data_IF_856994565856
#
_entry.id   IF_856994565856
#
_cell.length_a   1.000
_cell.length_b   1.000
_cell.length_c   1.000
_cell.angle_alpha   90.00
_cell.angle_beta   90.00
_cell.angle_gamma   90.00
#
_symmetry.space_group_name_H-M   'P 1'
#
loop_
_entity.id
_entity.type
_entity.pdbx_description
1 polymer ?
#
# COMPACT_ATOMS: atom_id res chain seq x y z
N UNK A 1 10.80 -32.87 11.90
CA UNK A 1 9.75 -31.88 11.30
C UNK A 1 7.94 -32.33 10.94
N UNK A 2 7.39 -31.94 11.94
CA UNK A 2 6.18 -33.15 12.22
C UNK A 2 4.82 -32.51 11.38
N UNK A 3 4.15 -33.61 10.91
CA UNK A 3 2.77 -33.21 10.10
C UNK A 3 1.62 -32.58 11.42
N UNK A 4 0.94 -31.59 11.16
CA UNK A 4 0.10 -30.93 11.78
C UNK A 4 -1.66 -32.20 11.97
N UNK A 5 -1.62 -33.26 11.37
CA UNK A 5 -2.38 -33.92 11.03
C UNK A 5 -2.24 -35.28 11.96
N UNK A 6 -3.43 -35.45 12.77
CA UNK A 6 -3.00 -36.26 13.59
C UNK A 6 -3.07 -37.73 13.38
N UNK A 7 -3.81 -38.12 12.37
CA UNK A 7 -3.60 -39.38 11.35
C UNK A 7 -2.73 -39.87 10.48
N UNK A 8 -1.90 -38.93 10.80
CA UNK A 8 -0.79 -38.82 9.63
C UNK A 8 0.32 -40.24 9.85
N UNK A 9 0.24 -40.85 8.51
CA UNK A 9 0.70 -42.01 8.47
C UNK A 9 2.55 -42.14 8.02
N UNK A 10 2.29 -41.16 7.87
CA UNK A 10 4.19 -41.12 7.46
C UNK A 10 5.08 -41.14 8.59
N UNK A 11 5.70 -42.73 8.51
CA UNK A 11 6.94 -43.04 9.51
C UNK A 11 8.06 -42.59 9.32
N UNK A 12 8.58 -42.11 8.09
CA UNK A 12 9.62 -40.80 8.19
C UNK A 12 9.17 -39.13 7.65
N UNK A 13 9.40 -38.90 8.82
CA UNK A 13 10.23 -37.48 8.56
C UNK A 13 11.69 -37.51 7.83
N UNK A 14 11.27 -38.56 6.37
CA UNK A 14 12.29 -38.40 5.89
C UNK A 14 12.69 -37.17 4.52
N UNK A 15 13.61 -36.08 4.78
CA UNK A 15 13.41 -34.95 4.20
C UNK A 15 13.45 -34.61 2.47
N UNK A 16 12.61 -35.74 2.19
CA UNK A 16 12.05 -35.94 0.92
C UNK A 16 10.35 -35.77 0.53
N UNK A 17 9.75 -35.47 1.72
CA UNK A 17 8.28 -35.79 1.69
C UNK A 17 8.12 -34.19 1.70
N UNK A 18 7.69 -33.85 0.57
CA UNK A 18 6.61 -32.40 0.36
C UNK A 18 5.92 -31.84 1.19
N UNK A 19 6.12 -30.97 2.51
CA UNK A 19 5.28 -30.59 3.26
C UNK A 19 4.72 -29.11 2.54
N UNK A 20 3.40 -28.96 3.00
CA UNK A 20 3.10 -27.46 3.01
C UNK A 20 3.05 -27.08 4.43
N UNK A 21 3.18 -25.49 4.27
CA UNK A 21 3.72 -24.95 5.23
C UNK A 21 2.60 -23.37 5.49
N UNK A 22 2.43 -23.82 6.64
CA UNK A 22 0.98 -22.75 6.66
C UNK A 22 1.49 -21.20 6.54
N UNK A 23 1.09 -20.61 6.01
CA UNK A 23 1.49 -19.04 5.70
C UNK A 23 1.01 -18.50 6.96
N UNK A 24 0.28 -18.52 8.20
CA UNK A 24 -0.11 -18.21 9.02
C UNK A 24 1.03 -18.60 10.29
N UNK A 25 0.32 -19.55 10.80
CA UNK A 25 1.17 -20.55 11.91
C UNK A 25 2.15 -20.98 11.85
N UNK A 26 3.07 -21.19 10.64
CA UNK A 26 3.97 -21.78 10.11
C UNK A 26 4.32 -23.66 10.53
N UNK A 27 2.81 -23.90 10.73
CA UNK A 27 2.59 -25.38 10.94
C UNK A 27 3.04 -26.03 9.32
N UNK A 28 3.39 -27.16 9.96
CA UNK A 28 3.53 -28.14 8.60
C UNK A 28 2.61 -29.04 8.12
N UNK A 29 1.95 -29.35 6.93
CA UNK A 29 1.00 -30.49 6.12
C UNK A 29 2.01 -31.15 5.73
N UNK A 30 2.02 -32.71 5.26
CA UNK A 30 1.95 -33.27 4.34
C UNK A 30 0.66 -32.70 2.78
N UNK A 31 1.20 -32.71 1.76
CA UNK A 31 -0.02 -32.31 0.72
C UNK A 31 -0.93 -33.38 0.82
N UNK A 32 -0.38 -34.60 1.02
CA UNK A 32 -1.48 -35.75 0.99
C UNK A 32 -2.28 -35.65 2.09
N UNK A 33 -1.57 -35.18 3.40
CA UNK A 33 -2.82 -35.11 4.69
C UNK A 33 -3.78 -34.41 5.09
N UNK A 34 -3.20 -32.98 3.93
CA UNK A 34 -3.86 -32.18 3.71
C UNK A 34 -5.16 -32.00 2.12
N UNK A 35 -4.95 -33.40 1.87
CA UNK A 35 -5.85 -34.15 0.38
C UNK A 35 -5.64 -33.40 -0.79
N UNK A 36 -4.70 -32.82 -0.79
CA UNK A 36 -3.61 -32.64 -1.98
C UNK A 36 -2.78 -33.08 -2.56
N UNK A 37 -2.85 -33.42 -4.06
CA UNK A 37 -2.08 -34.18 -4.73
C UNK A 37 -1.66 -33.58 -6.55
N UNK A 38 -0.52 -34.00 -6.68
CA UNK A 38 -0.28 -33.79 -8.53
C UNK A 38 0.08 -32.23 -8.34
N UNK A 39 -0.36 -31.81 -8.95
CA UNK A 39 -0.66 -30.13 -9.57
C UNK A 39 -0.84 -29.16 -9.00
N UNK A 40 -1.93 -29.48 -8.05
CA UNK A 40 -2.27 -28.71 -7.11
C UNK A 40 -1.39 -28.67 -5.43
N UNK A 41 -0.93 -29.99 -5.09
CA UNK A 41 0.15 -29.80 -4.34
C UNK A 41 1.68 -29.28 -4.70
N UNK A 42 1.90 -29.40 -6.10
CA UNK A 42 3.26 -28.97 -6.65
C UNK A 42 2.76 -27.53 -6.99
N UNK A 43 1.12 -26.85 -7.15
CA UNK A 43 1.44 -25.38 -7.46
C UNK A 43 1.96 -24.69 -6.42
N UNK A 44 1.60 -25.30 -4.93
CA UNK A 44 1.30 -24.55 -3.82
C UNK A 44 2.79 -24.40 -3.14
N UNK A 45 3.59 -25.89 -3.04
CA UNK A 45 4.44 -25.72 -2.82
C UNK A 45 5.51 -24.78 -3.53
N UNK A 46 5.69 -24.79 -4.92
CA UNK A 46 6.22 -23.89 -5.67
C UNK A 46 6.07 -22.06 -5.38
N UNK A 47 6.61 -21.66 -4.73
CA UNK A 47 6.48 -20.24 -4.32
C UNK A 47 6.43 -19.56 -5.61
N UNK A 48 7.14 -19.43 -6.48
CA UNK A 48 7.26 -19.42 -7.80
C UNK A 48 5.47 -18.63 -8.04
N UNK A 49 4.81 -19.28 -7.78
CA UNK A 49 3.33 -19.68 -8.49
C UNK A 49 2.32 -18.71 -7.44
N UNK A 50 3.10 -18.25 -6.59
CA UNK A 50 2.62 -17.34 -5.25
C UNK A 50 0.76 -17.83 -4.95
N UNK A 51 0.65 -19.04 -5.09
CA UNK A 51 -0.19 -19.48 -4.11
C UNK A 51 0.16 -19.93 -2.30
N UNK A 52 -0.06 -20.03 -1.51
CA UNK A 52 -0.69 -20.08 -0.13
C UNK A 52 -1.67 -20.85 0.36
N UNK A 53 -1.07 -21.79 1.58
CA UNK A 53 -1.66 -22.80 2.21
C UNK A 53 -2.05 -22.14 3.47
N UNK A 54 -3.25 -22.72 3.74
CA UNK A 54 -3.73 -22.19 5.41
C UNK A 54 -4.13 -23.87 6.32
N UNK A 55 -3.71 -23.76 7.38
CA UNK A 55 -4.20 -25.33 7.96
C UNK A 55 -5.14 -25.08 8.44
N UNK A 56 -6.44 -26.32 8.47
CA UNK A 56 -7.70 -26.49 8.74
C UNK A 56 -7.97 -25.12 9.86
N UNK A 57 -7.24 -24.97 11.29
CA UNK A 57 -7.26 -24.49 12.39
C UNK A 57 -6.97 -23.04 11.84
N UNK A 58 -6.78 -22.53 10.86
CA UNK A 58 -5.94 -21.15 10.09
C UNK A 58 -6.86 -20.91 9.19
N UNK A 59 -7.56 -21.30 8.41
CA UNK A 59 -8.37 -21.50 7.05
C UNK A 59 -9.15 -20.69 7.48
N UNK A 60 -10.23 -19.97 8.75
CA UNK A 60 -11.29 -19.68 8.59
C UNK A 60 -10.56 -18.04 8.44
N UNK A 61 -9.65 -17.78 9.29
CA UNK A 61 -9.16 -16.53 9.64
C UNK A 61 -8.28 -16.38 8.21
N UNK A 62 -7.70 -16.91 7.04
CA UNK A 62 -7.59 -17.01 5.69
C UNK A 62 -8.42 -16.44 4.88
N UNK A 63 -9.77 -16.91 4.93
CA UNK A 63 -11.26 -16.34 4.78
C UNK A 63 -11.58 -15.31 4.89
N UNK A 64 -11.42 -15.11 6.35
CA UNK A 64 -11.39 -13.67 6.67
C UNK A 64 -10.62 -12.30 5.98
N UNK A 65 -9.85 -13.15 6.20
CA UNK A 65 -8.18 -12.12 5.39
C UNK A 65 -8.59 -11.68 4.11
N UNK A 66 -8.89 -13.07 3.32
CA UNK A 66 -9.18 -12.27 1.94
C UNK A 66 -10.40 -11.87 1.63
N UNK A 67 -11.46 -11.96 2.37
CA UNK A 67 -12.70 -11.15 2.14
C UNK A 67 -12.47 -9.06 2.46
N UNK A 68 -11.59 -9.19 3.71
CA UNK A 68 -11.10 -7.69 3.66
C UNK A 68 -10.66 -7.86 2.92
N UNK A 69 -9.19 -7.88 2.06
CA UNK A 69 -8.55 -7.39 1.39
C UNK A 69 -9.58 -7.14 -0.07
N UNK A 70 -10.17 -8.09 -0.32
CA UNK A 70 -11.33 -8.17 -1.96
C UNK A 70 -12.24 -6.63 -1.26
N UNK A 71 -12.86 -6.72 -0.15
CA UNK A 71 -13.56 -5.30 0.21
C UNK A 71 -12.61 -3.89 0.16
N UNK A 72 -11.14 -4.37 0.30
CA UNK A 72 -10.16 -2.97 0.50
C UNK A 72 -10.02 -2.79 -0.95
N UNK A 73 -10.02 -3.57 -1.78
CA UNK A 73 -9.32 -3.45 -2.92
C UNK A 73 -10.15 -2.72 -3.67
N UNK A 74 -11.80 -2.97 -3.29
CA UNK A 74 -12.91 -1.94 -3.85
C UNK A 74 -13.19 -0.79 -3.84
N UNK A 75 -12.61 -0.51 -2.37
CA UNK A 75 -12.96 0.23 -1.99
C UNK A 75 -11.72 1.98 -2.12
N UNK A 76 -10.02 0.90 -2.12
CA UNK A 76 -9.53 1.63 -2.93
C UNK A 76 -9.72 2.25 -4.71
N UNK A 77 -10.36 1.15 -5.19
CA UNK A 77 -10.67 1.03 -6.64
C UNK A 77 -11.50 2.57 -6.45
N UNK A 78 -12.54 2.88 -5.95
CA UNK A 78 -13.84 3.63 -6.18
C UNK A 78 -13.25 4.96 -5.46
N UNK A 79 -12.46 5.09 -4.90
CA UNK A 79 -11.27 6.33 -4.16
C UNK A 79 -10.84 7.06 -5.05
N UNK A 80 -9.91 5.98 -5.58
CA UNK A 80 -9.16 6.21 -7.09
C UNK A 80 -10.09 6.88 -8.22
N UNK A 81 -11.22 6.24 -8.57
CA UNK A 81 -12.10 6.98 -9.46
C UNK A 81 -12.35 8.23 -9.28
N UNK A 82 -12.67 8.55 -7.88
CA UNK A 82 -13.22 9.79 -7.60
C UNK A 82 -11.73 10.92 -7.70
N UNK A 83 -11.19 10.23 -7.24
CA UNK A 83 -10.09 11.29 -7.18
C UNK A 83 -9.66 11.64 -8.83
N UNK A 84 -9.41 11.00 -9.45
CA UNK A 84 -9.37 10.96 -11.37
C UNK A 84 -10.22 12.04 -11.86
N UNK A 85 -11.67 11.82 -11.43
CA UNK A 85 -12.68 12.47 -11.09
C UNK A 85 -12.22 14.15 -11.23
N UNK A 86 -12.00 14.03 -9.98
CA UNK A 86 -11.26 15.85 -9.53
C UNK A 86 -10.39 16.24 -9.58
N UNK A 87 -9.13 14.99 -10.12
CA UNK A 87 -8.41 15.79 -11.01
C UNK A 87 -8.61 16.59 -12.51
N UNK A 88 -9.44 15.66 -13.39
CA UNK A 88 -10.31 16.07 -14.02
C UNK A 88 -10.63 17.56 -14.30
N UNK A 89 -11.80 17.85 -13.11
CA UNK A 89 -12.27 19.28 -12.71
C UNK A 89 -11.09 20.51 -12.44
N UNK A 90 -10.05 19.94 -11.93
CA UNK A 90 -8.86 21.08 -11.23
C UNK A 90 -8.12 20.73 -12.68
N UNK A 91 -7.95 20.44 -13.48
CA UNK A 91 -7.20 20.55 -14.93
C UNK A 91 -8.05 22.30 -15.76
N UNK A 92 -9.61 21.47 -15.44
CA UNK A 92 -10.35 22.36 -16.52
C UNK A 92 -10.39 24.00 -15.72
N UNK A 93 -10.49 23.86 -14.04
CA UNK A 93 -10.39 24.91 -13.48
C UNK A 93 -8.92 25.66 -13.96
N UNK A 94 -7.80 24.84 -13.85
CA UNK A 94 -6.58 25.61 -14.52
C UNK A 94 -6.66 26.17 -15.62
N UNK A 95 -6.91 25.32 -16.42
CA UNK A 95 -7.21 26.02 -18.06
C UNK A 95 -8.13 27.33 -18.05
N UNK A 96 -9.33 27.56 -17.42
CA UNK A 96 -9.94 28.84 -17.39
C UNK A 96 -9.09 29.77 -16.41
N UNK A 97 -8.36 29.25 -15.10
CA UNK A 97 -7.77 30.83 -15.20
C UNK A 97 -6.61 30.84 -16.01
N UNK A 98 -5.98 29.97 -16.60
CA UNK A 98 -4.67 30.71 -17.61
C UNK A 98 -5.06 31.26 -18.87
N UNK A 99 -6.42 30.89 -18.79
CA UNK A 99 -7.29 31.68 -20.02
C UNK A 99 -7.92 32.85 -20.00
N UNK A 100 -7.88 33.12 -18.74
CA UNK A 100 -8.09 34.72 -18.03
C UNK A 100 -7.20 35.77 -18.19
N UNK A 101 -7.67 36.09 -19.19
CA UNK A 101 -6.40 37.65 -19.39
C UNK A 101 -6.55 38.70 -18.23
N UNK A 102 -7.08 38.65 -17.83
CA UNK A 102 -7.47 39.71 -16.81
C UNK A 102 -6.63 39.54 -15.42
N UNK A 103 -5.62 38.30 -15.45
CA UNK A 103 -4.98 38.10 -14.17
C UNK A 103 -3.14 38.05 -14.98
N UNK A 104 -3.25 38.57 -16.53
CA UNK A 104 -1.97 38.38 -17.20
C UNK A 104 -1.70 40.10 -17.45
N UNK A 105 -2.91 40.81 -17.25
CA UNK A 105 -3.04 42.11 -17.76
C UNK A 105 -2.91 42.97 -16.05
N UNK A 106 -2.86 42.74 -15.14
CA UNK A 106 -2.74 43.47 -14.02
C UNK A 106 -1.07 43.98 -13.70
N UNK A 107 -1.04 45.12 -13.63
CA UNK A 107 -0.20 45.54 -13.72
C UNK A 107 0.88 44.85 -12.81
N UNK A 108 2.36 44.31 -12.93
CA UNK A 108 3.19 43.81 -12.19
C UNK A 108 3.82 45.58 -12.05
N UNK A 109 3.14 45.97 -10.60
CA UNK A 109 3.71 47.22 -9.95
C UNK A 109 4.48 46.17 -9.17
N UNK A 110 5.74 46.38 -9.91
CA UNK A 110 7.60 46.47 -8.89
C UNK A 110 7.20 47.47 -7.77
N UNK A 111 5.94 47.16 -7.02
CA UNK A 111 6.23 47.93 -5.81
C UNK A 111 7.39 46.99 -4.76
N UNK A 112 8.45 47.64 -4.89
CA UNK A 112 9.30 47.29 -3.39
C UNK A 112 8.29 47.04 -2.31
N UNK A 113 7.89 46.04 -1.86
CA UNK A 113 6.96 45.60 -0.86
C UNK A 113 8.21 46.40 -0.01
N UNK A 114 7.75 47.60 1.29
CA UNK A 114 8.55 47.68 2.34
C UNK A 114 8.31 46.42 2.89
N UNK A 115 9.70 45.77 3.55
CA UNK A 115 9.45 44.31 4.30
C UNK A 115 8.53 44.61 5.18
N UNK A 116 7.60 43.05 5.25
CA UNK A 116 6.15 42.85 6.31
C UNK A 116 5.46 43.80 6.45
N UNK A 117 4.48 42.85 6.06
CA UNK A 117 2.91 43.15 6.72
C UNK A 117 2.23 41.55 7.15
N UNK A 118 2.70 41.60 8.66
CA UNK A 118 2.27 40.36 9.48
C UNK A 118 0.59 40.78 9.78
N UNK A 119 -0.09 39.89 9.08
CA UNK A 119 -1.53 39.76 9.60
C UNK A 119 -1.90 39.08 11.04
N UNK A 120 -1.93 39.61 11.79
CA UNK A 120 -2.67 38.92 13.58
C UNK A 120 -3.87 37.58 12.59
N UNK A 121 -3.05 36.65 13.30
CA UNK A 121 -4.13 35.50 13.44
C UNK A 121 -4.16 36.15 14.99
N UNK A 122 -5.45 35.33 15.03
CA UNK A 122 -5.91 35.52 16.41
C UNK A 122 -5.24 35.07 17.53
N UNK A 123 -6.09 35.06 19.01
CA UNK A 123 -4.69 34.74 19.99
C UNK A 123 -4.33 33.60 20.45
N UNK A 124 -2.93 33.19 20.11
CA UNK A 124 -1.79 32.95 20.39
C UNK A 124 -1.98 30.99 21.37
N UNK A 125 -0.65 30.64 20.92
CA UNK A 125 0.37 30.45 21.62
C UNK A 125 1.72 30.08 20.96
N UNK A 126 2.67 30.68 21.10
CA UNK A 126 4.14 31.16 20.96
C UNK A 126 5.31 30.14 20.52
N UNK A 127 6.03 30.76 19.27
CA UNK A 127 7.29 30.06 18.77
C UNK A 127 7.18 29.94 17.42
N UNK A 128 7.19 30.82 16.45
CA UNK A 128 7.41 30.85 15.01
C UNK A 128 8.77 30.07 14.77
N UNK A 129 9.14 28.83 14.53
CA UNK A 129 10.12 28.39 14.99
C UNK A 129 10.76 28.69 13.21
N UNK A 130 12.07 29.56 12.71
CA UNK A 130 12.50 29.88 11.64
C UNK A 130 13.45 28.62 11.24
N UNK A 131 12.82 27.95 9.68
CA UNK A 131 13.73 26.91 9.63
C UNK A 131 14.30 27.74 8.59
N UNK A 132 15.24 27.62 8.82
CA UNK A 132 16.58 28.07 7.48
C UNK A 132 16.96 27.05 6.52
N UNK A 133 16.55 26.92 5.10
CA UNK A 133 16.84 25.69 4.45
C UNK A 133 18.24 26.48 3.75
N UNK A 134 18.80 25.54 4.05
CA UNK A 134 21.01 25.79 3.67
C UNK A 134 20.17 25.54 2.04
N UNK A 135 21.07 26.82 1.18
CA UNK A 135 21.17 26.93 -0.11
C UNK A 135 22.07 25.98 -0.96
N UNK A 136 21.45 25.08 -2.01
CA UNK A 136 22.06 23.97 -2.79
C UNK A 136 23.26 24.99 -3.16
N UNK A 137 24.56 23.95 -2.85
CA UNK A 137 25.41 24.19 -3.79
C UNK A 137 25.66 23.46 -4.99
N UNK A 138 25.90 24.11 -6.65
CA UNK A 138 25.97 23.83 -7.66
C UNK A 138 26.87 22.71 -7.26
N UNK A 139 26.86 21.92 -8.24
CA UNK A 139 28.06 20.74 -8.34
C UNK A 139 29.41 21.17 -9.07
N UNK A 140 30.32 21.03 -8.85
CA UNK A 140 31.59 21.17 -9.13
C UNK A 140 31.77 20.27 -10.05
N UNK A 141 32.21 20.47 -11.97
CA UNK A 141 33.09 19.63 -12.76
C UNK A 141 34.04 18.78 -12.35
#
# INVERSE_FOLDING_TARGET
MDCLYANCSSKTGSGHDRFLVCWLCQRLGHSKCAGLTGRAADAVVDGSKGLRWSCPECRPRDIDFYRLFGQTKIGFCEIGKELACLAKKFAKYQKLFDEYEYLKSLPQKNKKIPDTCSVACGPSPTSAVHILIPDAKAPVL
#
